data_IF_754500851361
#
_entry.id   IF_754500851361
#
_cell.length_a   1.000
_cell.length_b   1.000
_cell.length_c   1.000
_cell.angle_alpha   90.00
_cell.angle_beta   90.00
_cell.angle_gamma   90.00
#
_symmetry.space_group_name_H-M   'P 1'
#
loop_
_entity.id
_entity.type
_entity.pdbx_description
1 polymer ?
#
# COMPACT_ATOMS: atom_id res chain seq x y z
N UNK A 1 22.27 -0.22 3.06
CA UNK A 1 23.16 0.68 1.81
C UNK A 1 24.72 1.41 2.62
N UNK A 2 25.74 1.06 1.99
CA UNK A 2 27.21 1.25 2.62
C UNK A 2 27.43 2.71 1.62
N UNK A 3 28.50 3.34 2.00
CA UNK A 3 28.92 4.75 1.65
C UNK A 3 29.36 4.36 0.31
N UNK A 4 30.30 3.42 0.29
CA UNK A 4 30.77 2.64 -1.43
C UNK A 4 29.69 2.79 -2.58
N UNK A 5 28.51 2.23 -2.04
CA UNK A 5 27.44 2.61 -2.92
C UNK A 5 26.63 3.64 -3.40
N UNK A 6 26.58 4.40 -2.66
CA UNK A 6 26.33 5.81 -2.68
C UNK A 6 27.43 6.99 -4.04
N UNK A 7 28.72 6.54 -3.35
CA UNK A 7 29.81 7.73 -4.61
C UNK A 7 29.73 6.80 -5.60
N UNK A 8 29.25 5.81 -6.18
CA UNK A 8 29.13 4.86 -7.20
C UNK A 8 27.85 5.20 -7.87
N UNK A 9 26.71 5.69 -7.11
CA UNK A 9 25.40 6.03 -7.72
C UNK A 9 25.68 7.53 -8.14
N UNK A 10 26.19 8.28 -7.43
CA UNK A 10 26.32 9.52 -7.65
C UNK A 10 27.58 9.90 -9.14
N UNK A 11 28.51 9.01 -9.06
CA UNK A 11 29.35 8.70 -10.18
C UNK A 11 28.79 8.46 -11.43
N UNK A 12 27.20 7.85 -11.47
CA UNK A 12 26.50 7.88 -12.59
C UNK A 12 25.42 8.36 -12.69
N UNK A 13 25.82 9.46 -11.88
CA UNK A 13 25.00 11.50 -12.34
C UNK A 13 23.15 10.74 -11.71
N UNK A 14 22.93 9.67 -10.78
CA UNK A 14 22.12 10.02 -9.74
C UNK A 14 22.62 11.48 -8.63
N UNK A 15 21.86 12.54 -8.94
CA UNK A 15 21.31 13.60 -8.04
C UNK A 15 20.53 13.55 -6.55
N UNK A 16 19.79 12.68 -6.54
CA UNK A 16 18.65 12.22 -5.09
C UNK A 16 19.31 11.28 -4.54
N UNK A 17 19.20 11.76 -3.34
CA UNK A 17 19.79 11.05 -2.03
C UNK A 17 17.98 10.27 -1.39
N UNK A 18 16.63 10.47 -2.40
CA UNK A 18 15.85 9.60 -1.52
C UNK A 18 16.05 8.22 -2.38
N UNK A 19 15.38 7.68 -0.96
CA UNK A 19 15.19 5.80 -1.83
C UNK A 19 14.30 6.01 -2.73
N UNK A 20 14.75 5.04 -3.79
CA UNK A 20 14.04 4.68 -5.17
C UNK A 20 12.66 3.48 -4.50
N UNK A 21 11.49 4.10 -5.24
CA UNK A 21 10.31 2.97 -5.31
C UNK A 21 11.00 1.43 -4.45
N UNK A 22 10.77 1.59 -3.61
CA UNK A 22 11.05 -0.86 -2.88
C UNK A 22 9.82 -1.18 -3.53
N UNK A 23 10.20 -2.16 -4.31
CA UNK A 23 9.08 -3.68 -4.51
C UNK A 23 9.21 -3.83 -3.29
N UNK A 24 8.28 -3.57 -1.84
CA UNK A 24 7.41 -4.66 -1.53
C UNK A 24 6.32 -5.75 -1.65
N UNK A 25 6.07 -6.16 -0.88
CA UNK A 25 4.67 -7.22 -0.93
C UNK A 25 3.79 -5.90 -1.27
N UNK A 26 2.97 -5.69 -2.06
CA UNK A 26 2.10 -5.11 -2.43
C UNK A 26 1.00 -5.30 -1.18
N UNK A 27 0.45 -4.47 -0.44
CA UNK A 27 -0.49 -4.63 0.71
C UNK A 27 -1.62 -5.57 -0.48
N UNK A 28 -2.51 -6.37 -0.25
CA UNK A 28 -3.05 -7.04 -0.70
C UNK A 28 -4.20 -5.92 -1.14
N UNK A 29 -4.41 -5.15 -0.24
CA UNK A 29 -5.56 -3.88 -0.25
C UNK A 29 -5.07 -2.43 -1.34
N UNK A 30 -4.04 -2.04 -1.62
CA UNK A 30 -3.63 -0.94 -2.22
C UNK A 30 -3.91 -2.01 -4.07
N UNK A 31 -4.75 -2.35 -4.20
CA UNK A 31 -5.51 -2.50 -5.97
C UNK A 31 -6.16 -1.52 -6.06
N UNK A 32 -6.61 -1.15 -7.08
CA UNK A 32 -7.50 -0.23 -7.00
C UNK A 32 -9.05 -0.78 -7.20
N UNK A 33 -9.03 -2.12 -7.69
CA UNK A 33 -10.04 -2.70 -7.70
C UNK A 33 -10.86 -3.29 -6.15
N UNK A 34 -9.75 -3.80 -5.54
CA UNK A 34 -10.00 -3.44 -3.57
C UNK A 34 -11.04 -2.35 -3.37
N UNK A 35 -10.13 -1.16 -3.39
CA UNK A 35 -10.60 0.03 -2.64
C UNK A 35 -11.76 0.60 -3.31
N UNK A 36 -12.24 -0.14 -4.84
CA UNK A 36 -13.49 0.29 -5.27
C UNK A 36 -14.54 -0.57 -4.78
N UNK A 37 -14.24 -1.80 -4.51
CA UNK A 37 -15.29 -2.89 -3.65
C UNK A 37 -15.30 -2.21 -2.13
N UNK A 38 -14.56 -1.74 -1.47
CA UNK A 38 -14.92 -1.40 0.10
C UNK A 38 -15.44 -0.06 -0.34
N UNK A 39 -15.36 0.97 -1.23
CA UNK A 39 -15.87 1.94 -1.42
C UNK A 39 -17.48 1.68 -1.77
N UNK A 40 -17.46 0.83 -2.57
CA UNK A 40 -19.13 0.82 -3.06
C UNK A 40 -19.54 -0.24 -1.68
N UNK A 41 -18.78 -1.02 -1.08
CA UNK A 41 -19.61 -1.64 0.22
C UNK A 41 -20.04 -0.81 1.18
N UNK A 42 -19.60 0.30 1.51
CA UNK A 42 -19.44 1.43 2.60
C UNK A 42 -20.79 2.22 2.17
N UNK A 43 -20.78 2.13 0.45
CA UNK A 43 -21.60 3.13 0.17
C UNK A 43 -23.01 2.54 0.39
N UNK A 44 -22.80 0.85 -0.06
CA UNK A 44 -24.54 0.63 0.08
C UNK A 44 -24.69 0.21 1.47
N UNK A 45 -24.00 0.01 2.42
CA UNK A 45 -24.21 -0.10 4.16
C UNK A 45 -23.42 0.52 4.75
N UNK A 46 -23.69 1.68 5.29
CA UNK A 46 -23.21 2.57 6.22
C UNK A 46 -22.66 2.18 7.60
N UNK A 47 -23.74 0.99 7.96
CA UNK A 47 -23.88 0.25 9.39
C UNK A 47 -22.71 -0.61 9.27
N UNK A 48 -21.67 -0.96 8.04
CA UNK A 48 -20.96 -2.04 8.02
C UNK A 48 -20.20 -2.07 9.16
N UNK A 49 -19.32 -2.96 9.80
CA UNK A 49 -18.62 -2.50 10.66
C UNK A 49 -16.95 -3.20 10.16
N UNK A 50 -16.03 -2.51 10.41
CA UNK A 50 -14.78 -3.00 9.94
C UNK A 50 -14.77 -4.41 9.75
N UNK A 51 -15.08 -5.18 10.85
CA UNK A 51 -14.80 -6.75 10.97
C UNK A 51 -15.45 -7.32 9.48
N UNK A 52 -17.12 -7.07 9.47
CA UNK A 52 -17.37 -7.43 8.47
C UNK A 52 -16.95 -7.15 6.79
N UNK A 53 -16.74 -5.86 6.70
CA UNK A 53 -15.97 -5.46 5.98
C UNK A 53 -14.34 -6.23 5.65
N UNK A 54 -14.00 -6.58 6.42
CA UNK A 54 -12.39 -7.48 6.58
C UNK A 54 -12.99 -8.84 6.08
N UNK A 55 -14.05 -9.34 6.74
CA UNK A 55 -14.51 -10.76 6.11
C UNK A 55 -15.16 -10.85 4.89
N UNK A 56 -16.00 -9.87 4.45
CA UNK A 56 -16.14 -9.89 2.92
C UNK A 56 -14.96 -9.88 1.77
N UNK A 57 -14.15 -9.12 2.17
CA UNK A 57 -12.96 -8.44 1.27
C UNK A 57 -11.73 -9.54 1.42
N UNK A 58 -12.13 -10.61 2.35
CA UNK A 58 -10.68 -11.63 2.87
C UNK A 58 -9.32 -10.80 3.12
N UNK A 59 -9.65 -9.43 3.67
CA UNK A 59 -8.30 -8.97 3.77
C UNK A 59 -8.24 -8.45 5.55
N UNK A 60 -7.01 -8.45 5.65
CA UNK A 60 -6.86 -8.59 7.28
C UNK A 60 -7.18 -6.62 7.97
N UNK A 61 -8.01 -6.88 8.37
CA UNK A 61 -8.67 -5.77 9.17
C UNK A 61 -7.77 -4.22 9.34
N UNK A 62 -6.33 -4.69 10.35
CA UNK A 62 -5.07 -3.61 9.93
C UNK A 62 -5.33 -3.08 8.28
N UNK A 63 -5.86 -3.54 7.42
CA UNK A 63 -5.69 -2.95 6.03
C UNK A 63 -6.71 -2.44 5.79
N UNK A 64 -8.01 -2.40 6.20
CA UNK A 64 -9.22 -2.06 6.23
C UNK A 64 -9.08 -0.43 7.03
N UNK A 65 -8.45 -0.74 7.97
CA UNK A 65 -8.04 0.62 8.84
C UNK A 65 -7.49 1.74 8.26
N UNK A 66 -6.39 0.74 7.41
CA UNK A 66 -5.48 2.25 6.31
C UNK A 66 -6.27 2.66 5.18
N UNK A 67 -7.37 2.35 4.86
CA UNK A 67 -8.28 2.82 3.82
C UNK A 67 -9.49 3.50 4.14
#
# INVERSE_FOLDING_TARGET
ITVRYWVAEFKRGRTSCQDEHRSGRPNEVTTSEMMKKIHKMVLDDRRLKVRELADIVSITKSAVHRI
#
